data_IF_868502048337
#
_entry.id   IF_868502048337
#
_cell.length_a   1.000
_cell.length_b   1.000
_cell.length_c   1.000
_cell.angle_alpha   90.00
_cell.angle_beta   90.00
_cell.angle_gamma   90.00
#
_symmetry.space_group_name_H-M   'P 1'
#
loop_
_entity.id
_entity.type
_entity.pdbx_description
1 polymer ?
#
# COMPACT_ATOMS: atom_id res chain seq x y z
N UNK A 1 -16.65 13.54 -9.64
CA UNK A 1 -15.89 13.15 -8.10
C UNK A 1 -14.41 13.11 -8.35
N UNK A 2 -14.26 12.31 -9.30
CA UNK A 2 -12.13 12.34 -9.63
C UNK A 2 -11.52 14.03 -9.64
N UNK A 3 -12.22 15.14 -10.61
CA UNK A 3 -11.81 15.94 -10.41
C UNK A 3 -11.73 16.41 -8.95
N UNK A 4 -12.27 16.57 -8.61
CA UNK A 4 -12.35 16.72 -6.91
C UNK A 4 -11.41 16.04 -6.22
N UNK A 5 -11.19 15.16 -6.23
CA UNK A 5 -10.12 14.06 -5.66
C UNK A 5 -8.55 14.41 -6.06
N UNK A 6 -8.65 14.67 -7.55
CA UNK A 6 -7.34 14.80 -8.37
C UNK A 6 -6.81 16.51 -7.34
N UNK A 7 -7.75 17.92 -7.88
CA UNK A 7 -7.74 18.98 -7.23
C UNK A 7 -7.18 19.02 -5.44
N UNK A 8 -7.81 18.27 -4.84
CA UNK A 8 -7.77 18.02 -3.59
C UNK A 8 -6.43 17.47 -2.93
N UNK A 9 -5.94 16.52 -3.64
CA UNK A 9 -4.40 16.02 -3.90
C UNK A 9 -3.05 16.99 -3.60
N UNK A 10 -3.54 17.63 -5.73
CA UNK A 10 -2.65 18.39 -5.51
C UNK A 10 -2.62 19.93 -5.06
N UNK A 11 -3.48 19.84 -4.14
CA UNK A 11 -3.25 20.53 -3.13
C UNK A 11 -2.49 20.50 -2.08
N UNK A 12 -1.96 19.51 -2.19
CA UNK A 12 -1.56 18.36 -0.47
C UNK A 12 -2.32 17.92 0.29
N UNK A 13 -3.87 17.85 0.13
CA UNK A 13 -4.64 16.78 0.71
C UNK A 13 -4.34 15.25 0.51
N UNK A 14 -4.82 15.03 2.23
CA UNK A 14 -4.25 13.60 2.24
C UNK A 14 -5.06 12.51 1.72
N UNK A 15 -5.11 11.67 0.86
CA UNK A 15 -5.74 11.01 0.38
C UNK A 15 -4.93 9.53 0.57
N UNK A 16 -5.99 8.29 0.68
CA UNK A 16 -5.86 6.56 0.65
C UNK A 16 -6.76 6.28 -0.17
N UNK A 17 -6.06 5.48 -1.27
CA UNK A 17 -6.63 3.84 -2.22
C UNK A 17 -6.50 2.98 -1.53
N UNK A 18 -7.57 2.30 -1.14
CA UNK A 18 -7.37 0.78 -0.89
C UNK A 18 -7.92 -0.21 -1.64
N UNK A 19 -7.54 -0.90 -2.06
CA UNK A 19 -7.52 -2.20 -3.01
C UNK A 19 -8.06 -1.69 -4.45
N UNK A 20 -9.61 -1.32 -4.84
CA UNK A 20 -10.20 -0.54 -5.85
C UNK A 20 -10.07 1.16 -5.64
N UNK A 21 -9.58 1.48 -4.67
CA UNK A 21 -8.92 2.65 -4.69
C UNK A 21 -7.90 2.87 -4.91
N UNK A 22 -7.44 2.42 -4.73
CA UNK A 22 -5.82 2.03 -5.09
C UNK A 22 -5.41 2.03 -6.92
N UNK A 23 -6.31 1.18 -7.44
CA UNK A 23 -6.75 1.40 -8.87
C UNK A 23 -6.91 2.46 -9.34
N UNK A 24 -8.10 3.11 -8.81
CA UNK A 24 -8.36 4.18 -8.96
C UNK A 24 -7.76 5.64 -9.16
N UNK A 25 -6.65 5.51 -8.40
CA UNK A 25 -5.69 6.39 -7.93
C UNK A 25 -4.57 6.15 -9.21
N UNK A 26 -4.22 5.18 -9.38
CA UNK A 26 -3.20 4.93 -11.00
C UNK A 26 -3.91 5.26 -12.01
N UNK A 27 -5.14 4.77 -12.55
CA UNK A 27 -6.07 5.24 -13.56
C UNK A 27 -6.21 6.59 -13.73
N UNK A 28 -6.68 7.58 -12.59
CA UNK A 28 -6.37 8.83 -12.36
C UNK A 28 -4.84 9.67 -12.43
N UNK A 29 -3.96 8.94 -12.07
CA UNK A 29 -2.74 9.29 -12.10
C UNK A 29 -2.34 9.98 -11.11
N UNK A 30 -2.82 9.78 -9.63
CA UNK A 30 -2.01 10.60 -8.99
C UNK A 30 -1.05 9.92 -8.44
N UNK A 31 -1.18 8.08 -8.69
CA UNK A 31 0.07 7.33 -8.67
C UNK A 31 0.31 6.92 -10.10
N UNK A 32 1.98 6.29 -10.02
CA UNK A 32 2.50 5.83 -10.96
C UNK A 32 2.29 4.31 -11.24
N UNK A 33 2.14 3.86 -12.68
CA UNK A 33 2.17 2.74 -12.73
C UNK A 33 0.61 2.32 -12.79
N UNK A 34 0.33 1.16 -13.37
CA UNK A 34 -0.84 0.12 -13.34
C UNK A 34 -1.10 -1.25 -12.72
N UNK A 35 -2.34 -1.20 -12.27
CA UNK A 35 -3.01 -2.71 -11.57
C UNK A 35 -3.76 -3.49 -13.13
N UNK A 36 -3.13 -4.66 -12.98
CA UNK A 36 -3.26 -5.86 -13.87
C UNK A 36 -3.48 -7.14 -12.74
N UNK A 37 -4.25 -7.99 -13.79
CA UNK A 37 -4.79 -9.63 -12.93
C UNK A 37 -3.53 -10.01 -12.33
N UNK A 38 -4.19 -10.87 -11.52
CA UNK A 38 -3.11 -11.89 -10.16
C UNK A 38 -2.60 -12.81 -11.05
N UNK A 39 -1.81 -13.39 -11.37
CA UNK A 39 -0.59 -14.61 -12.33
C UNK A 39 -1.67 -15.39 -12.26
N UNK A 40 -2.01 -16.15 -11.25
CA UNK A 40 -2.98 -17.04 -10.71
C UNK A 40 -4.10 -17.08 -11.80
N UNK A 41 -4.41 -15.76 -11.84
CA UNK A 41 -5.71 -15.68 -12.70
C UNK A 41 -6.96 -15.89 -11.50
N UNK A 42 -6.80 -15.91 -10.28
CA UNK A 42 -7.80 -16.24 -9.69
C UNK A 42 -8.32 -15.19 -8.15
N UNK A 43 -8.92 -15.06 -7.90
CA UNK A 43 -9.38 -14.26 -6.73
C UNK A 43 -8.48 -14.56 -5.93
N UNK A 44 -7.50 -14.23 -5.09
CA UNK A 44 -6.84 -13.98 -3.82
C UNK A 44 -7.84 -13.60 -2.67
N UNK A 45 -8.32 -14.18 -1.69
CA UNK A 45 -8.64 -13.53 -0.43
C UNK A 45 -7.91 -14.39 0.91
N UNK A 46 -7.12 -13.68 1.55
CA UNK A 46 -5.91 -14.47 2.58
C UNK A 46 -5.75 -12.97 3.32
N UNK A 47 -4.97 -13.69 4.69
CA UNK A 47 -3.83 -12.83 4.99
C UNK A 47 -2.51 -12.79 4.59
N UNK A 48 -1.64 -11.62 4.67
CA UNK A 48 -1.00 -11.02 4.02
C UNK A 48 0.27 -10.51 4.61
N UNK A 49 1.32 -10.82 4.98
CA UNK A 49 2.38 -9.76 5.44
C UNK A 49 2.69 -8.46 4.66
N UNK A 50 3.01 -7.69 5.47
CA UNK A 50 3.49 -6.53 4.71
C UNK A 50 4.58 -6.37 5.59
N UNK A 51 6.01 -6.09 4.61
CA UNK A 51 7.29 -5.46 5.40
C UNK A 51 7.16 -3.51 5.17
N UNK A 52 7.24 -2.96 5.91
CA UNK A 52 7.46 -1.95 5.70
C UNK A 52 8.83 -1.04 5.17
N UNK A 53 9.03 -0.78 3.66
CA UNK A 53 10.33 -0.46 3.10
C UNK A 53 10.81 1.04 4.16
N UNK A 54 9.43 2.32 4.06
CA UNK A 54 9.52 3.63 4.73
C UNK A 54 9.00 3.64 5.56
N UNK A 55 9.55 4.41 6.64
CA UNK A 55 8.45 4.51 7.90
C UNK A 55 8.46 5.82 8.24
N UNK A 56 9.25 6.95 7.08
CA UNK A 56 9.19 8.13 7.53
C UNK A 56 8.06 8.96 6.77
N UNK A 57 7.23 8.55 6.32
CA UNK A 57 5.63 8.94 5.26
C UNK A 57 4.69 9.24 6.71
N UNK A 58 3.78 10.11 6.11
CA UNK A 58 3.04 10.46 6.56
C UNK A 58 1.60 9.32 6.96
N UNK A 59 1.97 8.37 5.87
CA UNK A 59 1.33 7.28 6.57
C UNK A 59 1.80 5.66 7.36
N UNK A 60 3.31 6.03 7.61
CA UNK A 60 3.98 4.72 8.07
C UNK A 60 5.04 4.97 9.63
N UNK A 61 4.78 6.33 9.73
CA UNK A 61 5.49 6.97 10.98
C UNK A 61 5.23 6.25 12.68
N UNK A 62 3.76 5.79 12.85
CA UNK A 62 3.13 5.00 14.26
C UNK A 62 3.46 3.59 13.91
N UNK A 63 4.44 2.81 12.50
CA UNK A 63 4.70 1.96 12.51
C UNK A 63 5.96 1.69 13.57
N UNK A 64 5.59 0.84 14.25
CA UNK A 64 7.04 0.38 15.19
C UNK A 64 8.40 -0.16 14.77
N UNK A 65 9.59 0.17 14.80
CA UNK A 65 11.03 -0.43 14.29
C UNK A 65 10.60 -2.12 14.50
N UNK A 66 10.32 -1.81 15.80
CA UNK A 66 10.02 -3.74 16.42
C UNK A 66 9.08 -4.33 15.56
N UNK A 67 8.04 -3.40 15.06
CA UNK A 67 7.37 -4.12 13.32
C UNK A 67 8.26 -5.09 12.33
N UNK A 68 7.88 -6.15 12.32
CA UNK A 68 8.66 -6.94 11.29
C UNK A 68 8.07 -7.11 10.21
N UNK A 69 6.69 -6.92 9.97
CA UNK A 69 5.55 -7.08 9.58
C UNK A 69 4.44 -6.92 9.86
N UNK A 70 3.44 -6.08 8.90
CA UNK A 70 1.87 -6.51 9.48
C UNK A 70 1.34 -7.36 8.48
N UNK A 71 0.01 -7.90 9.57
CA UNK A 71 -0.86 -8.94 8.95
C UNK A 71 -1.89 -8.11 8.79
N UNK A 72 -1.87 -8.24 7.29
CA UNK A 72 -3.24 -7.31 6.93
C UNK A 72 -3.79 -8.28 5.65
N UNK A 73 -5.35 -8.27 5.62
CA UNK A 73 -5.96 -9.12 4.81
C UNK A 73 -6.22 -8.76 3.31
N UNK A 74 -6.30 -9.48 2.25
CA UNK A 74 -6.42 -9.46 0.85
C UNK A 74 -7.43 -9.52 0.38
N UNK A 75 -8.42 -9.27 -0.56
CA UNK A 75 -9.39 -10.05 -0.91
C UNK A 75 -9.60 -9.05 -2.72
N UNK A 76 -8.65 -9.42 -3.82
CA UNK A 76 -8.84 -9.11 -5.41
C UNK A 76 -8.54 -10.17 -6.05
N UNK A 77 -8.95 -9.72 -7.68
CA UNK A 77 -8.76 -11.06 -8.69
C UNK A 77 -7.74 -9.89 -9.40
N UNK A 78 -7.71 -8.54 -9.14
CA UNK A 78 -6.22 -8.01 -9.83
C UNK A 78 -5.82 -6.73 -8.91
N UNK A 79 -4.88 -7.56 -8.26
CA UNK A 79 -3.60 -6.83 -7.91
C UNK A 79 -2.31 -6.55 -7.92
N UNK A 80 -2.05 -7.10 -8.95
CA UNK A 80 -0.38 -7.00 -9.51
C UNK A 80 0.07 -5.78 -10.20
N UNK A 81 0.75 -4.88 -9.53
CA UNK A 81 1.37 -3.94 -9.78
C UNK A 81 2.11 -4.34 -10.98
N UNK A 82 2.04 -3.52 -11.70
CA UNK A 82 3.06 -3.38 -12.95
C UNK A 82 3.71 -2.00 -13.31
N UNK A 83 4.87 -1.99 -13.60
CA UNK A 83 5.59 -0.61 -14.19
C UNK A 83 6.65 -1.18 -15.15
N UNK A 84 7.07 -0.14 -15.87
CA UNK A 84 8.42 -0.15 -16.74
C UNK A 84 9.44 -0.31 -15.49
N UNK A 85 10.65 -0.76 -16.31
CA UNK A 85 11.75 -0.70 -15.51
C UNK A 85 12.47 0.61 -14.86
N UNK A 86 12.05 1.87 -15.65
CA UNK A 86 13.00 2.99 -14.95
C UNK A 86 11.65 3.36 -14.13
N UNK A 87 10.68 3.72 -14.02
CA UNK A 87 9.49 3.56 -12.89
C UNK A 87 9.75 3.34 -11.75
N UNK A 88 9.79 1.53 -11.73
CA UNK A 88 10.21 0.12 -11.05
C UNK A 88 11.94 1.40 -10.01
N UNK A 89 13.00 2.29 -11.10
CA UNK A 89 13.94 2.10 -10.61
C UNK A 89 13.76 4.13 -10.22
N UNK A 90 12.65 4.40 -10.57
CA UNK A 90 12.48 5.56 -9.69
C UNK A 90 11.60 5.38 -8.36
N UNK A 91 10.76 4.56 -8.21
CA UNK A 91 10.13 4.56 -6.92
C UNK A 91 10.99 4.23 -5.62
N UNK A 92 12.18 3.36 -6.26
CA UNK A 92 13.06 2.78 -5.51
C UNK A 92 14.25 3.59 -4.87
N UNK A 93 14.35 4.14 -5.51
CA UNK A 93 15.35 5.71 -5.57
C UNK A 93 15.09 6.90 -4.81
N UNK A 94 13.28 7.19 -4.84
CA UNK A 94 12.43 8.01 -4.40
C UNK A 94 12.07 7.57 -3.20
N UNK A 95 12.57 6.12 -2.59
CA UNK A 95 11.68 5.60 -1.24
C UNK A 95 10.22 5.49 -1.38
N UNK A 96 9.32 5.47 -2.37
CA UNK A 96 8.03 5.53 -2.83
C UNK A 96 7.34 4.06 -2.95
N UNK A 97 8.09 2.90 -2.81
CA UNK A 97 7.46 1.40 -2.00
C UNK A 97 7.41 1.97 -0.92
N UNK A 98 5.80 2.33 -0.58
CA UNK A 98 5.94 1.97 1.07
C UNK A 98 6.02 0.59 1.94
N UNK A 99 5.20 -0.66 1.08
CA UNK A 99 4.87 -1.67 1.30
C UNK A 99 5.16 -2.45 0.16
N UNK A 100 6.08 -3.57 0.91
CA UNK A 100 6.14 -4.79 0.20
C UNK A 100 5.56 -6.42 0.46
N UNK A 101 4.46 -7.43 -0.01
CA UNK A 101 4.47 -8.56 0.33
C UNK A 101 5.81 -9.16 0.95
N UNK A 102 5.42 -9.57 2.00
CA UNK A 102 6.98 -10.88 2.77
C UNK A 102 6.29 -11.66 3.27
N UNK A 103 6.88 -12.33 4.52
CA UNK A 103 6.83 -13.50 5.11
C UNK A 103 6.73 -12.62 6.81
N UNK A 104 6.24 -13.21 7.85
CA UNK A 104 5.90 -12.88 9.35
C UNK A 104 7.45 -12.28 9.61
N UNK A 105 8.13 -12.62 9.46
CA UNK A 105 10.01 -12.05 9.77
C UNK A 105 9.87 -10.88 8.83
N UNK A 106 9.55 -10.83 8.04
CA UNK A 106 9.64 -9.26 7.18
C UNK A 106 10.66 -9.76 5.76
N UNK A 107 10.57 -11.24 5.72
CA UNK A 107 11.76 -11.36 4.24
C UNK A 107 11.03 -11.05 3.19
N UNK A 108 11.18 -10.36 2.59
CA UNK A 108 10.93 -10.28 1.12
C UNK A 108 11.32 -11.47 0.36
N UNK A 109 10.00 -12.22 -0.54
CA UNK A 109 10.92 -13.58 -1.57
C UNK A 109 9.51 -13.36 -2.62
N UNK A 110 10.01 -14.08 -3.72
CA UNK A 110 8.80 -14.49 -4.54
C UNK A 110 7.37 -15.16 -4.04
N UNK A 111 8.04 -15.92 -2.70
CA UNK A 111 6.91 -17.43 -2.09
C UNK A 111 5.77 -16.20 -1.61
N UNK A 112 6.20 -15.27 -1.07
CA UNK A 112 5.04 -14.52 -0.39
C UNK A 112 4.26 -13.64 -1.15
N UNK A 113 4.55 -13.54 -2.64
CA UNK A 113 3.89 -12.84 -3.39
C UNK A 113 2.75 -13.36 -3.89
N UNK A 114 1.34 -13.05 -3.36
CA UNK A 114 0.20 -13.70 -3.23
C UNK A 114 -0.82 -13.22 -5.15
N UNK A 115 -0.01 -12.24 -5.80
CA UNK A 115 -0.49 -11.51 -7.09
C UNK A 115 0.02 -11.56 -8.50
N UNK A 116 1.61 -11.33 -8.32
CA UNK A 116 2.52 -11.24 -9.13
C UNK A 116 2.90 -9.84 -9.23
N UNK A 117 2.93 -9.04 -7.79
CA UNK A 117 3.31 -7.75 -8.39
C UNK A 117 4.72 -7.66 -8.69
N UNK A 118 5.49 -6.91 -9.21
CA UNK A 118 6.54 -6.67 -9.24
C UNK A 118 7.04 -5.90 -7.99
N UNK A 119 8.39 -6.49 -8.01
CA UNK A 119 9.54 -6.42 -6.46
C UNK A 119 8.47 -6.17 -5.48
N UNK A 120 7.57 -7.30 -5.61
CA UNK A 120 6.50 -7.78 -4.23
C UNK A 120 5.81 -6.46 -3.44
N UNK A 121 5.62 -5.38 -4.34
CA UNK A 121 5.11 -4.03 -4.49
C UNK A 121 3.65 -4.22 -4.11
N UNK A 122 3.24 -4.18 -2.28
CA UNK A 122 1.62 -3.98 -2.04
C UNK A 122 1.04 -2.81 -2.28
N UNK A 123 1.64 -1.72 -1.56
CA UNK A 123 1.63 -0.05 -1.77
C UNK A 123 3.27 0.74 -1.89
N UNK A 124 1.99 2.05 -2.60
CA UNK A 124 3.37 2.81 -2.62
C UNK A 124 2.82 4.29 -2.24
N UNK A 125 3.25 5.48 -2.18
CA UNK A 125 3.28 6.29 -1.94
C UNK A 125 3.23 7.73 -2.89
N UNK A 126 2.70 8.81 -3.42
CA UNK A 126 3.69 9.57 -4.66
C UNK A 126 4.95 10.21 -4.17
N UNK A 127 5.41 11.01 -5.18
CA UNK A 127 6.39 11.96 -4.84
C UNK A 127 6.30 13.18 -3.61
N UNK A 128 4.90 13.39 -3.53
CA UNK A 128 4.79 14.54 -2.45
C UNK A 128 4.29 14.30 -1.25
N UNK A 129 4.04 13.15 -1.50
CA UNK A 129 3.84 11.81 0.43
C UNK A 129 2.90 11.88 0.90
N UNK A 130 1.51 12.54 0.21
CA UNK A 130 0.32 12.91 0.59
C UNK A 130 -0.66 12.28 0.07
N UNK A 131 -0.32 11.25 -1.29
CA UNK A 131 -1.09 10.18 -1.82
C UNK A 131 -0.88 8.62 -1.64
N UNK A 132 -1.33 7.85 -1.28
CA UNK A 132 -1.11 6.39 -1.09
C UNK A 132 -2.08 5.21 -1.33
N UNK A 133 -1.46 4.85 -2.14
CA UNK A 133 -2.60 3.54 -2.78
C UNK A 133 -1.70 2.23 -2.04
N UNK A 134 -2.91 1.12 -1.63
CA UNK A 134 -2.21 -0.42 -1.44
C UNK A 134 -3.30 -1.54 -1.34
N UNK A 135 -2.93 -2.63 -1.74
CA UNK A 135 -4.33 -3.57 -2.30
C UNK A 135 -4.74 -4.14 -0.75
N UNK A 136 -3.43 -4.41 0.06
CA UNK A 136 -4.38 -4.94 1.53
C UNK A 136 -5.20 -3.74 1.94
N UNK A 137 -6.47 -4.36 2.91
CA UNK A 137 -6.82 -3.69 3.10
C UNK A 137 -6.82 -3.45 4.94
N UNK A 138 -6.10 -2.50 5.07
CA UNK A 138 -6.03 -1.76 6.76
C UNK A 138 -6.91 -1.58 7.36
N UNK A 139 -7.99 -1.63 7.12
CA UNK A 139 -9.26 -1.09 7.57
C UNK A 139 -9.83 -2.18 8.16
N UNK A 140 -9.67 -3.75 7.61
CA UNK A 140 -10.20 -4.87 8.27
C UNK A 140 -9.44 -5.09 9.16
N UNK A 141 -8.44 -5.02 9.38
CA UNK A 141 -7.57 -4.95 10.33
C UNK A 141 -7.17 -4.07 11.85
N UNK A 142 -8.09 -3.47 11.56
CA UNK A 142 -8.51 -2.41 12.99
C UNK A 142 -9.15 -2.51 14.43
N UNK A 143 -9.66 -3.58 14.63
CA UNK A 143 -10.16 -4.02 15.25
C UNK A 143 -10.28 -5.30 16.22
N UNK A 144 -9.67 -5.35 17.22
CA UNK A 144 -9.28 -6.89 18.07
C UNK A 144 -10.57 -8.05 18.37
N UNK A 145 -11.95 -7.50 17.62
CA UNK A 145 -13.18 -8.46 17.41
C UNK A 145 -13.03 -8.95 15.76
N UNK A 146 -12.34 -8.59 15.39
CA UNK A 146 -11.78 -8.75 13.96
C UNK A 146 -10.31 -9.50 14.18
N UNK A 147 -10.07 -9.99 14.98
CA UNK A 147 -8.82 -10.89 15.26
C UNK A 147 -7.50 -10.45 14.43
N UNK A 148 -7.23 -8.81 13.86
CA UNK A 148 -6.03 -8.21 14.06
C UNK A 148 -6.58 -6.88 14.06
N UNK A 149 -5.16 -6.01 14.33
CA UNK A 149 -5.34 -4.98 14.57
C UNK A 149 -3.54 -3.79 13.87
N UNK A 150 -3.29 -4.68 13.17
CA UNK A 150 -2.10 -4.35 12.86
C UNK A 150 -1.98 -2.71 11.64
N UNK A 151 -3.21 -2.90 10.80
CA UNK A 151 -3.55 -1.77 10.27
C UNK A 151 -4.07 -1.08 11.00
N UNK A 152 -4.69 -0.64 12.00
CA UNK A 152 -4.23 0.85 12.70
C UNK A 152 -3.01 1.47 12.98
N UNK A 153 -2.05 0.72 12.53
CA UNK A 153 -0.05 2.11 13.04
C UNK A 153 -0.61 2.39 11.62
N UNK A 154 -1.18 2.36 10.26
CA UNK A 154 -0.92 2.88 9.56
C UNK A 154 -2.23 4.57 9.81
N UNK A 155 -3.57 4.24 10.23
CA UNK A 155 -4.45 4.87 10.79
C UNK A 155 -4.03 6.38 11.51
N UNK A 156 -3.00 5.34 12.60
CA UNK A 156 -2.50 6.40 13.65
C UNK A 156 -1.31 7.19 13.16
N UNK A 157 -1.07 6.70 11.88
CA UNK A 157 -0.16 8.31 11.65
C UNK A 157 -0.73 9.09 10.74
N UNK A 158 -1.68 8.62 10.20
CA UNK A 158 -2.15 9.51 9.41
C UNK A 158 -3.28 10.67 10.33
N UNK A 159 -3.58 10.11 11.63
CA UNK A 159 -4.49 11.02 12.45
C UNK A 159 -3.16 11.68 13.25
N UNK A 160 -2.23 11.34 13.66
CA UNK A 160 -0.97 12.12 14.62
C UNK A 160 -0.40 13.09 13.49
N UNK A 161 -0.27 12.89 12.06
CA UNK A 161 -0.05 14.18 11.33
C UNK A 161 -1.16 15.09 11.20
N UNK A 162 -1.86 15.00 11.38
CA UNK A 162 -3.46 15.93 11.17
C UNK A 162 -3.53 16.63 12.62
N UNK A 163 -3.28 15.88 14.07
CA UNK A 163 -3.39 16.44 14.89
C UNK A 163 -2.00 17.46 15.48
N UNK A 164 -0.99 17.07 14.89
CA UNK A 164 0.14 17.76 14.72
C UNK A 164 0.61 19.35 14.15
#
# INVERSE_FOLDING_TARGET
IMNSVISFANKGGIVIGICNGFQILLEAGLLPGVMIRNNSLKFACKDVYLKTENRETIFSTEISEATKALKIPIAHGEGNYFADIELLKELEINRQILFRYSDEDGNVSNENNPNGSQLNIAGIVNKNGNVMGMMPHPERACDPTLGRTDGQQIFKSIANYILN
#
